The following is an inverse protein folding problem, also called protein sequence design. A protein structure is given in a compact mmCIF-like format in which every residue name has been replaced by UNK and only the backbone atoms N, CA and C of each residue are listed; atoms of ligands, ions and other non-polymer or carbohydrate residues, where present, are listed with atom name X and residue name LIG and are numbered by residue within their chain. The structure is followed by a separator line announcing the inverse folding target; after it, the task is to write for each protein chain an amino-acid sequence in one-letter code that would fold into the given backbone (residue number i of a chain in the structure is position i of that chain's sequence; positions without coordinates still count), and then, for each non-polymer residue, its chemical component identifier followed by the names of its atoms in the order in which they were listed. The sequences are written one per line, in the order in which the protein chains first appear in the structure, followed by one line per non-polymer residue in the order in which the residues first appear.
data_IF_751697055254
#
_entry.id   IF_751697055254
#
_cell.length_a   1.000
_cell.length_b   1.000
_cell.length_c   1.000
_cell.angle_alpha   90.00
_cell.angle_beta   90.00
_cell.angle_gamma   90.00
#
_symmetry.space_group_name_H-M   'P 1'
#
loop_
_entity.id
_entity.type
_entity.pdbx_description
1 polymer ?
#
# COMPACT_ATOMS: atom_id res chain seq x y z
N UNK A 1 -21.65 44.46 -0.81
CA UNK A 1 -20.05 44.58 -1.02
C UNK A 1 -19.60 44.02 0.38
N UNK A 2 -19.48 42.93 -0.17
CA UNK A 2 -18.79 42.42 1.72
C UNK A 2 -17.58 41.46 1.56
N UNK A 3 -16.95 41.40 2.53
CA UNK A 3 -15.66 40.93 3.20
C UNK A 3 -15.15 39.73 2.10
N UNK A 4 -14.92 39.57 1.19
CA UNK A 4 -15.08 39.08 -0.26
C UNK A 4 -13.29 39.19 -0.83
N UNK A 5 -12.86 40.73 -0.63
CA UNK A 5 -11.74 41.34 -1.28
C UNK A 5 -10.32 40.78 -0.16
N UNK A 6 -10.19 40.33 0.66
CA UNK A 6 -8.86 40.13 1.43
C UNK A 6 -8.57 38.89 1.94
N UNK A 7 -9.32 38.08 1.52
CA UNK A 7 -9.06 36.65 1.62
C UNK A 7 -7.70 36.50 0.59
N UNK A 8 -6.25 35.61 1.77
CA UNK A 8 -4.67 36.23 1.24
C UNK A 8 -4.38 34.12 0.79
N UNK A 9 -4.72 33.90 -0.98
CA UNK A 9 -4.72 32.95 -1.21
C UNK A 9 -3.83 31.57 -0.64
N UNK A 10 -3.94 30.19 -0.68
CA UNK A 10 -3.06 29.31 0.42
C UNK A 10 -2.31 29.57 -0.98
N UNK A 11 -1.26 29.03 -0.24
CA UNK A 11 0.35 28.81 -1.09
C UNK A 11 0.04 27.01 -1.76
N UNK A 12 0.19 27.28 -3.25
CA UNK A 12 -0.19 26.19 -3.75
C UNK A 12 -0.32 26.54 -5.45
N UNK A 13 0.79 25.48 -6.30
CA UNK A 13 1.57 25.80 -7.41
C UNK A 13 -0.12 25.86 -8.51
N UNK A 14 -0.09 26.82 -9.27
CA UNK A 14 -1.30 27.32 -10.44
C UNK A 14 -0.12 26.90 -11.64
N UNK A 15 -0.51 26.10 -12.25
CA UNK A 15 0.27 25.44 -13.84
C UNK A 15 -0.60 25.47 -14.70
N UNK A 16 -0.31 26.29 -15.81
CA UNK A 16 -0.98 25.96 -17.00
C UNK A 16 -0.52 25.42 -18.26
N UNK A 17 -0.86 24.19 -18.62
CA UNK A 17 -0.11 23.09 -19.64
C UNK A 17 0.02 24.04 -20.82
N UNK A 18 -0.58 25.29 -21.44
CA UNK A 18 -0.04 25.49 -22.37
C UNK A 18 1.48 26.90 -22.24
N UNK A 19 1.77 26.79 -21.12
CA UNK A 19 2.95 27.53 -20.85
C UNK A 19 4.16 27.16 -21.20
N UNK A 20 5.65 28.06 -21.09
CA UNK A 20 6.89 27.09 -21.72
C UNK A 20 7.16 26.50 -20.96
N UNK A 21 6.91 27.05 -19.24
CA UNK A 21 7.63 26.55 -18.23
C UNK A 21 6.98 25.19 -17.64
N UNK A 22 5.90 24.63 -18.25
CA UNK A 22 4.99 23.43 -18.03
C UNK A 22 5.56 22.44 -18.10
N UNK A 23 6.82 21.67 -18.75
CA UNK A 23 7.69 20.82 -18.55
C UNK A 23 8.55 20.37 -17.12
N UNK A 24 9.09 22.08 -17.09
CA UNK A 24 9.66 21.56 -15.62
C UNK A 24 9.26 21.91 -14.50
N UNK A 25 7.80 22.43 -14.45
CA UNK A 25 7.11 22.41 -13.16
C UNK A 25 6.41 21.07 -13.05
N UNK A 26 6.08 20.49 -14.10
CA UNK A 26 5.74 18.89 -13.87
C UNK A 26 7.11 18.11 -13.57
N UNK A 27 8.03 18.28 -14.28
CA UNK A 27 9.62 17.62 -13.57
C UNK A 27 9.54 17.89 -12.20
N UNK A 28 9.54 18.51 -11.59
CA UNK A 28 9.67 19.41 -10.12
C UNK A 28 8.37 18.47 -9.49
N UNK A 29 7.18 18.31 -9.76
CA UNK A 29 6.11 17.67 -9.18
C UNK A 29 6.15 16.11 -9.24
N UNK A 30 7.28 15.55 -10.39
CA UNK A 30 7.48 14.34 -10.42
C UNK A 30 8.55 14.04 -9.65
N UNK A 31 9.54 14.67 -9.04
CA UNK A 31 10.42 14.59 -8.62
C UNK A 31 10.64 13.67 -7.19
N UNK A 32 10.32 12.58 -6.82
CA UNK A 32 10.67 12.02 -5.99
C UNK A 32 11.45 12.37 -4.60
N UNK A 33 11.84 12.48 -3.80
CA UNK A 33 12.70 12.59 -2.67
C UNK A 33 13.18 11.27 -2.74
N UNK A 34 14.54 11.28 -3.01
CA UNK A 34 15.17 9.79 -3.40
C UNK A 34 15.01 9.28 -1.39
N UNK A 35 14.34 7.95 -1.41
CA UNK A 35 14.08 7.77 -0.07
C UNK A 35 15.47 7.43 0.27
N UNK A 36 16.28 7.51 -0.54
CA UNK A 36 17.88 6.77 0.04
C UNK A 36 18.62 8.05 1.23
N UNK A 37 18.65 7.84 2.42
CA UNK A 37 19.94 8.37 3.04
C UNK A 37 20.53 7.76 3.44
N UNK A 38 21.84 8.13 3.19
CA UNK A 38 23.01 6.87 3.73
C UNK A 38 23.03 6.92 5.17
N UNK A 39 23.32 8.25 6.00
CA UNK A 39 22.99 7.58 7.26
C UNK A 39 21.83 6.63 8.02
N UNK A 40 20.47 7.17 7.17
CA UNK A 40 19.36 6.26 7.59
C UNK A 40 19.79 4.99 7.22
N UNK A 41 20.48 4.68 6.23
CA UNK A 41 20.62 3.31 5.61
C UNK A 41 21.44 2.16 6.47
N UNK A 42 22.79 3.00 7.32
CA UNK A 42 23.59 2.58 7.82
C UNK A 42 23.08 2.01 9.51
N UNK A 43 22.42 3.16 10.02
CA UNK A 43 21.81 3.03 11.19
C UNK A 43 20.62 1.83 11.24
N UNK A 44 19.70 1.54 10.04
CA UNK A 44 18.97 0.93 9.79
C UNK A 44 19.95 -1.07 9.81
N UNK A 45 20.64 -1.00 9.03
CA UNK A 45 21.74 -1.56 8.76
C UNK A 45 22.48 -2.33 10.02
N UNK A 46 22.64 -1.24 11.25
CA UNK A 46 23.25 -1.87 12.31
C UNK A 46 22.12 -2.52 13.37
N UNK A 47 20.70 -1.54 12.85
CA UNK A 47 19.97 -2.22 14.06
C UNK A 47 19.58 -3.56 13.32
N UNK A 48 19.20 -3.90 12.38
CA UNK A 48 19.26 -5.11 11.57
C UNK A 48 20.04 -6.04 12.02
N UNK A 49 21.16 -5.63 11.97
CA UNK A 49 22.27 -6.69 12.06
C UNK A 49 22.51 -7.14 14.24
N UNK A 50 21.99 -6.21 14.49
CA UNK A 50 21.77 -6.31 16.11
C UNK A 50 20.51 -7.34 16.71
N UNK A 51 19.24 -7.13 15.68
CA UNK A 51 18.45 -7.96 15.75
C UNK A 51 18.95 -9.14 15.58
N UNK A 52 19.40 -9.49 14.29
CA UNK A 52 19.51 -10.98 13.69
C UNK A 52 20.67 -11.81 15.04
N UNK A 53 21.66 -11.01 15.60
CA UNK A 53 22.60 -11.71 16.45
C UNK A 53 22.40 -11.76 17.76
N UNK A 54 20.99 -10.61 18.46
CA UNK A 54 20.73 -10.32 19.83
C UNK A 54 20.17 -11.42 20.31
N UNK A 55 18.67 -11.31 19.16
CA UNK A 55 17.60 -11.81 19.10
C UNK A 55 17.13 -10.71 19.98
N UNK A 56 15.89 -11.47 20.93
CA UNK A 56 14.45 -11.03 21.68
C UNK A 56 15.24 -10.01 22.59
N UNK A 57 16.32 -10.02 23.66
CA UNK A 57 16.79 -9.15 24.08
C UNK A 57 17.44 -7.74 23.33
N UNK A 58 17.94 -8.41 22.31
CA UNK A 58 18.22 -6.52 21.77
C UNK A 58 17.45 -6.22 20.92
N UNK A 59 15.84 -6.67 20.81
CA UNK A 59 14.68 -6.67 20.56
C UNK A 59 14.38 -5.19 21.35
N UNK A 60 14.06 -5.76 22.29
CA UNK A 60 13.56 -5.38 23.50
C UNK A 60 14.26 -4.04 23.90
N UNK A 61 15.44 -3.59 24.06
CA UNK A 61 16.56 -3.01 23.85
C UNK A 61 16.32 -1.90 23.25
N UNK A 62 16.33 -2.11 21.76
CA UNK A 62 15.84 -1.09 20.63
C UNK A 62 14.58 -0.54 20.76
N UNK A 63 13.72 -1.57 21.50
CA UNK A 63 11.72 -1.02 21.76
C UNK A 63 12.17 0.06 23.06
N UNK A 64 12.89 -0.08 24.02
CA UNK A 64 13.14 0.70 24.94
C UNK A 64 13.51 1.76 24.71
N UNK A 65 14.83 1.72 24.19
CA UNK A 65 15.55 3.24 23.58
C UNK A 65 14.55 4.23 22.42
N UNK A 66 13.59 3.41 21.04
CA UNK A 66 13.16 4.24 20.44
C UNK A 66 11.92 4.89 21.00
N UNK A 67 11.25 3.54 21.89
CA UNK A 67 9.31 3.89 22.22
C UNK A 67 9.81 4.50 23.78
N UNK A 68 10.69 4.52 24.32
CA UNK A 68 10.52 5.35 25.54
C UNK A 68 10.29 4.41 26.79
N UNK A 69 10.28 3.02 26.46
CA UNK A 69 9.69 1.69 27.42
C UNK A 69 10.78 1.44 28.41
N UNK A 70 10.71 0.80 29.15
CA UNK A 70 11.12 0.22 30.51
C UNK A 70 10.90 -1.33 30.33
N UNK A 71 10.87 -2.25 29.39
CA UNK A 71 10.41 -3.71 29.38
C UNK A 71 11.26 -4.43 29.78
N UNK A 72 11.42 -5.26 30.82
CA UNK A 72 12.66 -6.16 30.61
C UNK A 72 12.95 -7.59 30.10
N UNK A 73 11.76 -7.92 29.62
CA UNK A 73 11.76 -9.07 28.58
C UNK A 73 11.10 -8.66 27.27
N UNK A 74 10.52 -9.48 26.42
CA UNK A 74 10.28 -9.57 24.78
C UNK A 74 8.67 -9.83 25.34
N UNK A 75 8.38 -10.67 26.85
CA UNK A 75 6.67 -10.74 26.62
C UNK A 75 6.04 -9.59 27.34
N UNK A 76 6.39 -8.70 28.03
CA UNK A 76 5.84 -7.52 27.85
C UNK A 76 5.53 -6.91 27.06
N UNK A 77 6.25 -6.99 25.59
CA UNK A 77 5.65 -6.47 24.27
C UNK A 77 4.81 -7.04 23.58
N UNK A 78 4.25 -8.51 24.26
CA UNK A 78 3.03 -8.70 23.49
C UNK A 78 1.91 -9.20 24.06
N UNK A 79 1.07 -8.39 23.06
CA UNK A 79 -0.63 -8.25 23.79
C UNK A 79 -1.45 -10.03 23.40
N UNK A 80 -1.89 -10.15 24.64
CA UNK A 80 -2.50 -11.58 24.73
C UNK A 80 -3.87 -11.52 23.81
N UNK A 81 -4.10 -12.36 23.50
CA UNK A 81 -5.63 -12.60 23.05
C UNK A 81 -7.18 -12.19 23.25
N UNK A 82 -6.78 -12.21 25.20
CA UNK A 82 -8.04 -11.55 25.99
C UNK A 82 -7.84 -9.66 25.92
N UNK A 83 -6.53 -9.67 25.57
CA UNK A 83 -6.74 -7.88 25.66
C UNK A 83 -7.66 -7.34 24.27
N UNK A 84 -7.01 -8.23 23.18
CA UNK A 84 -7.89 -7.97 21.96
C UNK A 84 -9.24 -8.00 22.02
N UNK A 85 -9.49 -9.10 22.04
CA UNK A 85 -11.39 -9.19 22.77
C UNK A 85 -11.70 -8.30 24.12
N UNK A 86 -11.15 -7.91 24.95
CA UNK A 86 -11.46 -6.67 26.03
C UNK A 86 -11.56 -5.38 25.25
N UNK A 87 -10.48 -4.73 24.33
CA UNK A 87 -10.40 -3.66 23.60
C UNK A 87 -11.72 -3.35 23.04
N UNK A 88 -12.18 -4.72 21.96
CA UNK A 88 -13.25 -4.90 21.45
C UNK A 88 -14.46 -4.47 22.31
N UNK A 89 -14.20 -5.01 23.29
CA UNK A 89 -15.59 -5.37 24.31
C UNK A 89 -16.37 -3.64 24.85
N UNK A 90 -14.93 -2.76 25.11
CA UNK A 90 -14.60 -1.68 25.80
C UNK A 90 -14.61 -0.34 25.04
N UNK A 91 -14.52 -0.34 23.71
CA UNK A 91 -14.61 0.66 23.02
C UNK A 91 -15.88 0.94 22.70
N UNK A 92 -16.05 2.15 22.06
CA UNK A 92 -17.81 2.96 21.91
C UNK A 92 -18.19 2.17 21.24
N UNK A 93 -19.68 1.96 21.21
CA UNK A 93 -20.39 0.63 20.10
C UNK A 93 -20.38 1.30 18.94
N UNK A 94 -20.83 2.77 18.68
CA UNK A 94 -20.64 3.43 17.31
C UNK A 94 -19.28 2.98 16.28
N UNK A 95 -18.43 3.52 17.07
CA UNK A 95 -16.60 2.97 16.77
C UNK A 95 -16.59 1.40 16.46
N UNK A 96 -17.28 0.47 16.83
CA UNK A 96 -17.03 -0.91 17.15
C UNK A 96 -18.05 -1.03 15.60
N UNK A 97 -19.47 -0.62 15.69
CA UNK A 97 -19.93 -0.91 14.16
C UNK A 97 -19.26 -0.12 13.23
N UNK A 98 -18.65 0.82 12.95
CA UNK A 98 -18.52 1.01 11.42
C UNK A 98 -16.69 0.71 11.45
N UNK A 99 -15.80 -0.08 12.91
CA UNK A 99 -15.04 -0.88 12.29
C UNK A 99 -15.45 -2.45 11.48
N UNK A 100 -16.39 -2.85 12.24
CA UNK A 100 -17.18 -4.52 11.95
C UNK A 100 -17.65 -4.15 10.23
N UNK A 101 -18.56 -2.98 10.15
CA UNK A 101 -19.17 -2.73 8.74
C UNK A 101 -18.30 -2.49 7.97
N UNK A 102 -16.95 -1.57 7.77
CA UNK A 102 -15.92 -1.67 6.97
C UNK A 102 -15.28 -3.02 6.91
N UNK A 103 -14.97 -4.05 8.00
CA UNK A 103 -14.18 -5.12 8.11
C UNK A 103 -15.24 -6.03 6.65
N UNK A 104 -16.75 -6.01 7.09
CA UNK A 104 -17.30 -6.85 5.95
C UNK A 104 -17.10 -6.39 4.83
N UNK A 105 -17.10 -5.03 4.18
CA UNK A 105 -16.91 -4.81 2.84
C UNK A 105 -15.97 -5.18 2.33
N UNK A 106 -14.65 -4.52 3.43
CA UNK A 106 -13.34 -5.32 2.77
C UNK A 106 -13.16 -6.76 2.26
N UNK A 107 -13.35 -7.68 3.60
CA UNK A 107 -13.72 -9.11 3.20
C UNK A 107 -14.56 -9.40 2.39
N UNK A 108 -15.95 -8.78 1.82
CA UNK A 108 -16.71 -8.67 0.46
C UNK A 108 -16.20 -8.85 -0.44
N UNK A 109 -15.46 -7.52 -0.31
CA UNK A 109 -14.48 -7.65 -1.31
C UNK A 109 -13.34 -8.03 -2.02
N UNK A 110 -12.70 -8.78 -1.14
CA UNK A 110 -11.37 -9.42 -1.13
C UNK A 110 -11.69 -10.72 -1.15
N UNK A 111 -12.98 -11.37 -1.01
CA UNK A 111 -13.31 -12.87 -1.40
C UNK A 111 -13.33 -12.79 -3.21
N UNK A 112 -13.70 -11.82 -3.94
CA UNK A 112 -13.37 -11.73 -5.77
C UNK A 112 -12.25 -11.88 -5.98
N UNK A 113 -11.11 -11.75 -5.13
CA UNK A 113 -9.97 -11.67 -5.46
C UNK A 113 -9.22 -12.73 -5.56
N UNK A 114 -9.96 -13.97 -4.70
CA UNK A 114 -9.44 -15.48 -4.25
C UNK A 114 -9.21 -16.25 -5.44
N UNK A 115 -8.40 -16.92 -5.53
CA UNK A 115 -7.65 -17.47 -6.76
C UNK A 115 -7.73 -19.08 -6.60
N UNK A 116 -8.10 -19.70 -7.34
CA UNK A 116 -8.10 -21.12 -6.81
C UNK A 116 -7.27 -21.96 -8.29
N UNK A 117 -6.66 -23.05 -7.74
CA UNK A 117 -6.03 -24.21 -8.41
C UNK A 117 -7.18 -24.84 -9.52
N UNK A 118 -6.34 -24.54 -10.83
CA UNK A 118 -6.59 -25.19 -12.40
C UNK A 118 -6.13 -26.41 -12.97
N UNK A 119 -6.22 -26.88 -14.06
CA UNK A 119 -5.69 -27.91 -14.35
C UNK A 119 -6.69 -28.23 -15.66
N UNK A 120 -5.53 -28.30 -17.13
CA UNK A 120 -6.53 -28.90 -18.35
C UNK A 120 -5.54 -30.22 -18.80
N UNK A 121 -5.95 -30.62 -19.29
CA UNK A 121 -5.19 -31.52 -20.54
C UNK A 121 -4.85 -31.21 -21.98
N UNK A 122 -3.87 -31.02 -22.65
CA UNK A 122 -3.71 -30.51 -23.78
C UNK A 122 -4.06 -32.05 -24.69
N UNK A 123 -4.01 -31.61 -25.99
CA UNK A 123 -4.28 -32.24 -27.28
C UNK A 123 -2.94 -33.67 -27.17
N UNK A 124 -1.99 -33.78 -26.67
CA UNK A 124 -0.62 -34.62 -26.67
C UNK A 124 -1.11 -35.66 -25.44
N UNK A 125 -2.19 -35.21 -24.60
CA UNK A 125 -2.45 -35.95 -23.38
C UNK A 125 -1.53 -35.38 -22.22
N UNK A 126 -0.97 -34.03 -22.24
CA UNK A 126 0.26 -33.82 -21.46
C UNK A 126 -1.33 -33.01 -20.24
N UNK A 127 -1.01 -32.95 -18.99
CA UNK A 127 -2.26 -32.21 -18.11
C UNK A 127 -0.70 -31.42 -17.54
N UNK A 128 -2.01 -30.15 -17.70
CA UNK A 128 -0.66 -28.79 -17.16
C UNK A 128 -1.70 -28.13 -16.48
N UNK A 129 -1.69 -27.22 -14.99
CA UNK A 129 -1.86 -26.63 -14.22
C UNK A 129 -1.66 -25.50 -13.08
N UNK A 130 -2.12 -25.38 -12.37
CA UNK A 130 -1.41 -24.25 -11.55
C UNK A 130 -1.74 -24.30 -10.38
N UNK A 131 -0.71 -25.13 -9.52
CA UNK A 131 -1.59 -25.09 -7.73
C UNK A 131 -1.53 -23.50 -7.23
N UNK A 132 -2.25 -23.31 -6.26
CA UNK A 132 -2.46 -22.06 -5.34
C UNK A 132 -2.55 -22.25 -4.27
N UNK A 133 -1.74 -21.43 -3.36
CA UNK A 133 -1.28 -22.24 -1.80
C UNK A 133 -1.17 -20.91 -1.42
N UNK A 134 -1.83 -20.60 0.13
CA UNK A 134 -1.63 -19.35 0.96
C UNK A 134 0.05 -19.33 1.11
N UNK A 135 0.53 -18.33 1.86
CA UNK A 135 1.63 -18.19 2.48
C UNK A 135 1.73 -18.94 3.80
N UNK A 136 2.10 -19.49 4.20
CA UNK A 136 1.84 -20.09 6.10
C UNK A 136 1.94 -18.77 6.98
N UNK A 137 2.69 -18.07 7.10
CA UNK A 137 2.89 -16.37 8.22
C UNK A 137 2.79 -15.45 7.48
N UNK A 138 2.10 -14.47 7.65
CA UNK A 138 2.54 -13.11 7.35
C UNK A 138 2.70 -11.92 8.09
N UNK A 139 3.80 -11.40 8.46
CA UNK A 139 4.33 -10.01 9.18
C UNK A 139 2.89 -8.80 8.46
N UNK A 140 2.43 -8.19 9.62
CA UNK A 140 2.02 -7.05 9.03
C UNK A 140 2.30 -5.52 10.07
N UNK A 141 2.79 -4.60 9.37
CA UNK A 141 3.22 -3.44 9.80
C UNK A 141 2.39 -2.35 10.19
N UNK A 142 1.84 -2.62 11.19
CA UNK A 142 0.94 -1.41 11.64
C UNK A 142 1.92 0.59 12.14
N UNK A 143 1.56 1.31 11.67
CA UNK A 143 2.02 2.45 12.07
C UNK A 143 1.62 2.99 13.25
N UNK A 144 2.23 3.73 14.16
CA UNK A 144 1.54 4.52 15.07
C UNK A 144 2.54 5.58 15.87
N UNK A 145 2.10 6.63 16.39
CA UNK A 145 2.45 7.12 16.72
C UNK A 145 1.96 8.79 16.74
N UNK A 146 1.88 9.72 15.87
CA UNK A 146 1.15 10.87 15.54
C UNK A 146 -0.30 10.47 15.54
N UNK A 147 -0.99 9.42 14.79
CA UNK A 147 -2.72 8.70 14.34
C UNK A 147 -2.10 7.10 15.02
N UNK A 148 -3.74 6.55 15.16
CA UNK A 148 -3.98 5.18 15.18
C UNK A 148 -4.81 5.13 13.60
N UNK A 149 -4.39 3.81 13.20
CA UNK A 149 -4.51 3.48 11.88
C UNK A 149 -5.17 2.10 12.15
N UNK A 150 -6.52 2.05 12.80
CA UNK A 150 -7.04 0.82 12.90
C UNK A 150 -7.74 0.25 11.28
N UNK A 151 -7.58 1.38 10.32
CA UNK A 151 -8.07 0.77 9.10
C UNK A 151 -6.90 0.24 8.10
N UNK A 152 -5.67 0.49 8.48
CA UNK A 152 -4.71 -0.11 8.24
C UNK A 152 -4.44 -1.82 8.84
N UNK A 153 -4.73 -1.70 10.09
CA UNK A 153 -4.83 -3.12 10.39
C UNK A 153 -5.65 -4.22 9.76
N UNK A 154 -6.98 -3.67 9.40
CA UNK A 154 -8.11 -4.40 8.45
C UNK A 154 -8.03 -4.88 7.29
N UNK A 155 -7.09 -3.52 6.43
CA UNK A 155 -5.78 -3.54 5.30
C UNK A 155 -5.41 -4.25 4.87
N UNK A 156 -4.54 -4.53 6.04
CA UNK A 156 -3.60 -5.68 5.99
C UNK A 156 -4.13 -6.95 6.51
N UNK A 157 -4.83 -7.12 7.55
CA UNK A 157 -5.17 -8.61 7.88
C UNK A 157 -6.08 -9.68 7.04
N UNK A 158 -7.29 -8.62 6.58
CA UNK A 158 -8.47 -9.18 6.22
C UNK A 158 -7.99 -9.87 4.81
N UNK A 159 -7.44 -9.37 3.61
CA UNK A 159 -7.19 -10.26 2.84
C UNK A 159 -5.85 -11.41 2.38
N UNK A 160 -5.12 -11.23 4.16
CA UNK A 160 -4.13 -12.07 4.26
C UNK A 160 -5.07 -13.64 5.29
N UNK A 161 -6.38 -12.92 5.67
CA UNK A 161 -7.29 -14.04 5.86
C UNK A 161 -7.65 -14.67 5.09
N UNK A 162 -8.46 -13.72 3.99
CA UNK A 162 -9.25 -14.29 2.68
C UNK A 162 -8.13 -15.62 1.66
N UNK A 163 -7.11 -15.15 1.62
CA UNK A 163 -6.26 -16.09 1.03
C UNK A 163 -6.05 -17.29 1.72
N UNK A 164 -6.76 -17.12 3.17
CA UNK A 164 -6.11 -18.62 3.95
C UNK A 164 -4.78 -18.56 4.15
N UNK A 165 -4.35 -17.32 4.60
CA UNK A 165 -2.99 -17.68 5.69
C UNK A 165 -2.83 -18.18 7.36
N UNK A 166 -2.57 -19.36 7.37
CA UNK A 166 -2.46 -19.40 8.53
C UNK A 166 -2.25 -18.77 10.27
N UNK A 167 -1.11 -17.65 9.63
CA UNK A 167 -0.61 -17.09 11.08
C UNK A 167 -0.70 -15.90 10.42
N UNK A 168 -1.21 -14.38 11.00
CA UNK A 168 -0.76 -13.27 10.62
C UNK A 168 -0.35 -12.47 12.23
N UNK A 169 0.46 -12.44 12.20
CA UNK A 169 1.73 -11.47 12.81
C UNK A 169 1.73 -10.01 13.26
N UNK A 170 0.95 -8.98 13.87
CA UNK A 170 1.33 -7.82 13.89
C UNK A 170 2.24 -6.86 14.51
N UNK A 171 3.04 -6.42 14.26
CA UNK A 171 3.94 -5.22 15.04
C UNK A 171 3.05 -3.92 14.33
N UNK A 172 3.60 -3.06 15.92
CA UNK A 172 2.78 -1.70 15.86
C UNK A 172 3.80 -0.74 17.37
N UNK A 173 4.19 0.05 16.98
CA UNK A 173 4.87 1.05 17.88
C UNK A 173 4.26 0.99 19.16
N UNK A 174 4.55 1.22 20.25
CA UNK A 174 3.49 1.98 21.51
C UNK A 174 4.47 2.57 22.49
N UNK A 175 5.19 4.22 22.12
CA UNK A 175 5.61 5.14 22.66
C UNK A 175 4.98 5.30 24.19
N UNK A 176 6.12 5.14 25.09
CA UNK A 176 5.34 5.42 26.45
C UNK A 176 4.51 3.84 26.79
N UNK A 177 4.25 3.07 26.04
CA UNK A 177 3.89 2.25 26.34
C UNK A 177 2.23 2.14 26.22
N UNK A 178 1.98 3.18 25.55
CA UNK A 178 0.68 3.47 24.72
C UNK A 178 -0.11 2.96 23.39
N UNK A 179 -0.79 1.97 23.86
CA UNK A 179 -1.88 1.69 22.11
C UNK A 179 -3.08 1.47 22.25
N UNK A 180 -3.46 2.40 21.26
CA UNK A 180 -5.19 2.77 21.16
C UNK A 180 -5.54 1.69 21.28
N UNK A 181 -7.32 1.50 22.19
CA UNK A 181 -7.64 0.51 22.25
C UNK A 181 -8.57 0.02 20.90
N UNK A 182 -8.93 1.21 20.00
CA UNK A 182 -9.24 1.32 18.67
C UNK A 182 -8.41 0.03 17.76
N UNK A 183 -6.85 0.13 17.92
CA UNK A 183 -6.00 -0.61 17.12
C UNK A 183 -6.26 -1.98 17.16
N UNK A 184 -6.19 -2.05 18.94
CA UNK A 184 -6.53 -3.69 19.57
C UNK A 184 -7.90 -4.62 19.14
N UNK A 185 -8.57 -3.24 18.78
CA UNK A 185 -10.25 -3.90 18.52
C UNK A 185 -10.39 -4.18 16.91
N UNK A 186 -9.65 -3.46 16.16
CA UNK A 186 -9.39 -3.54 14.50
C UNK A 186 -8.76 -5.33 14.80
N UNK A 187 -7.89 -5.41 15.10
CA UNK A 187 -6.87 -6.68 15.34
C UNK A 187 -7.55 -7.77 16.03
N UNK A 188 -8.98 -7.73 16.57
CA UNK A 188 -9.50 -8.81 17.22
C UNK A 188 -10.51 -9.00 16.36
N UNK A 189 -10.95 -8.18 15.38
CA UNK A 189 -12.40 -7.67 13.97
C UNK A 189 -11.54 -8.56 12.90
N UNK A 190 -10.11 -8.52 12.89
CA UNK A 190 -9.05 -8.68 11.75
C UNK A 190 -8.88 -10.26 12.17
N UNK A 191 -9.04 -11.16 13.20
CA UNK A 191 -8.47 -11.95 13.68
C UNK A 191 -7.38 -11.89 13.32
N UNK A 192 -6.26 -11.34 13.69
CA UNK A 192 -4.98 -11.38 14.00
C UNK A 192 -4.74 -12.17 15.55
N UNK A 193 -3.49 -13.23 14.86
CA UNK A 193 -2.88 -14.54 15.81
C UNK A 193 -1.82 -13.51 16.94
N UNK A 194 -1.20 -12.83 16.44
CA UNK A 194 -0.32 -12.48 17.42
C UNK A 194 -0.22 -10.89 16.99
N UNK A 195 0.13 -10.10 18.40
CA UNK A 195 0.18 -8.52 18.56
C UNK A 195 1.59 -8.32 19.37
N UNK A 196 2.55 -7.75 18.80
CA UNK A 196 3.89 -6.99 19.65
C UNK A 196 3.94 -5.76 19.29
N UNK A 197 3.91 -5.20 20.74
CA UNK A 197 4.45 -3.39 20.36
C UNK A 197 5.77 -2.67 20.15
N UNK A 198 5.98 -3.47 18.86
CA UNK A 198 7.50 -3.24 18.26
C UNK A 198 7.46 -2.48 17.35
N UNK A 199 8.21 -1.29 17.18
CA UNK A 199 7.89 -0.25 15.91
C UNK A 199 9.94 -0.20 15.12
N UNK A 200 9.29 0.56 14.34
CA UNK A 200 10.84 0.37 13.38
C UNK A 200 11.35 -0.42 13.05
N UNK A 201 12.51 -0.27 12.38
CA UNK A 201 13.51 -1.29 11.65
C UNK A 201 13.61 -2.76 12.58
N UNK A 202 13.78 -2.45 14.06
CA UNK A 202 13.64 -3.49 14.49
C UNK A 202 13.13 -4.68 14.43
N UNK A 203 11.64 -4.23 14.46
CA UNK A 203 10.11 -4.62 13.81
C UNK A 203 10.47 -5.64 12.89
N UNK A 204 10.77 -4.71 11.81
CA UNK A 204 11.38 -5.11 9.91
C UNK A 204 12.19 -6.61 10.52
N UNK A 205 12.91 -6.42 11.54
CA UNK A 205 14.43 -7.52 11.64
C UNK A 205 13.71 -8.49 12.38
N UNK A 206 13.20 -8.34 13.03
CA UNK A 206 12.21 -9.46 14.15
C UNK A 206 11.37 -10.41 13.08
N UNK A 207 10.44 -9.74 12.21
CA UNK A 207 9.59 -10.80 11.39
C UNK A 207 10.68 -11.86 10.19
N UNK A 208 11.50 -10.69 9.84
CA UNK A 208 12.66 -10.75 8.62
C UNK A 208 13.21 -12.20 9.08
N UNK A 209 13.77 -11.87 10.07
CA UNK A 209 15.21 -13.32 10.82
C UNK A 209 14.69 -14.16 11.64
N UNK A 210 13.17 -13.70 12.31
CA UNK A 210 12.62 -14.45 13.14
C UNK A 210 13.39 -14.39 14.67
N UNK A 211 13.09 -14.40 15.78
CA UNK A 211 13.44 -14.72 17.76
C UNK A 211 12.95 -15.58 17.55
N UNK A 212 13.52 -15.70 19.24
CA UNK A 212 13.08 -17.17 19.85
C UNK A 212 11.29 -16.67 20.31
N UNK A 213 11.22 -15.47 20.60
CA UNK A 213 9.35 -15.06 20.40
C UNK A 213 8.49 -14.79 19.22
N UNK A 214 9.02 -14.08 18.42
CA UNK A 214 8.82 -14.02 17.26
C UNK A 214 8.69 -14.83 16.10
N UNK A 215 8.14 -15.72 15.18
CA UNK A 215 8.52 -16.82 14.39
C UNK A 215 8.69 -15.59 13.44
N UNK A 216 9.94 -15.95 12.32
CA UNK A 216 10.02 -15.68 10.63
C UNK A 216 8.73 -15.55 9.85
N UNK A 217 8.98 -14.41 9.28
CA UNK A 217 7.35 -14.57 8.04
C UNK A 217 7.81 -14.57 7.07
N UNK A 218 6.64 -15.43 6.20
CA UNK A 218 6.94 -15.31 4.45
C UNK A 218 7.39 -14.17 3.81
N UNK A 219 6.07 -13.36 4.03
CA UNK A 219 5.79 -11.82 3.44
C UNK A 219 5.71 -10.89 4.74
N UNK A 220 6.05 -9.61 4.42
CA UNK A 220 5.87 -9.00 5.75
C UNK A 220 4.95 -7.72 4.50
N UNK A 221 3.94 -6.92 5.16
CA UNK A 221 3.18 -5.64 4.52
C UNK A 221 3.02 -4.80 5.10
N UNK A 222 2.51 -4.10 5.08
CA UNK A 222 1.99 -2.25 5.70
C UNK A 222 3.08 -1.05 5.31
N UNK A 223 2.71 -0.18 5.42
CA UNK A 223 3.76 1.32 5.32
C UNK A 223 4.35 1.42 7.29
N UNK A 224 5.08 2.69 6.64
CA UNK A 224 6.03 2.82 7.84
C UNK A 224 6.64 4.19 7.53
N UNK A 225 7.60 4.71 8.03
CA UNK A 225 8.42 5.77 8.09
C UNK A 225 9.78 5.15 7.23
N UNK A 226 10.67 5.87 7.20
CA UNK A 226 11.97 5.93 6.36
C UNK A 226 12.96 4.73 6.91
N UNK A 227 12.53 4.70 8.43
CA UNK A 227 13.75 3.38 8.52
C UNK A 227 13.03 2.28 8.25
N UNK A 228 11.57 2.19 8.65
CA UNK A 228 10.70 1.01 8.33
C UNK A 228 11.14 0.54 6.21
N UNK A 229 10.48 1.55 5.28
CA UNK A 229 11.17 1.16 4.49
C UNK A 229 12.49 0.89 3.39
N UNK A 230 13.44 1.90 4.42
CA UNK A 230 14.61 0.87 4.39
C UNK A 230 15.20 -0.10 4.69
N UNK A 231 14.58 -0.91 6.02
CA UNK A 231 14.96 -1.74 6.81
C UNK A 231 13.73 -3.03 5.75
N UNK A 232 12.83 -2.59 5.34
CA UNK A 232 11.91 -3.67 4.09
C UNK A 232 12.92 -3.75 2.52
N UNK A 233 13.60 -2.68 2.34
CA UNK A 233 14.54 -2.83 1.02
C UNK A 233 15.56 -3.86 1.53
N UNK A 234 16.09 -3.46 3.02
CA UNK A 234 17.48 -4.66 2.80
C UNK A 234 17.17 -5.67 3.16
N UNK A 235 15.76 -6.33 3.60
CA UNK A 235 14.75 -7.54 4.04
C UNK A 235 14.52 -8.05 2.42
N UNK A 236 14.39 -7.64 1.43
CA UNK A 236 14.16 -8.00 0.08
C UNK A 236 14.66 -9.14 -0.40
N UNK A 237 14.11 -10.45 -0.76
CA UNK A 237 14.47 -11.68 -1.23
C UNK A 237 14.73 -12.62 -0.14
N UNK A 238 14.61 -11.84 1.28
CA UNK A 238 14.55 -13.02 2.65
C UNK A 238 13.54 -13.40 2.71
N UNK A 239 12.56 -12.18 2.50
CA UNK A 239 11.00 -12.19 2.73
C UNK A 239 10.54 -11.81 1.55
N UNK A 240 8.83 -11.78 1.10
CA UNK A 240 8.64 -11.32 0.06
C UNK A 240 8.10 -9.45 0.97
N UNK A 241 7.61 -8.73 -0.08
CA UNK A 241 7.33 -7.64 1.06
C UNK A 241 6.10 -7.38 -0.37
N UNK A 242 4.78 -6.47 0.27
CA UNK A 242 3.79 -5.72 -0.67
C UNK A 242 4.69 -4.82 -1.36
N UNK A 243 4.97 -3.46 -0.80
CA UNK A 243 5.85 -2.75 -1.99
C UNK A 243 6.26 -1.38 -0.82
N UNK A 244 7.13 -0.69 -1.50
CA UNK A 244 8.07 0.44 -0.55
C UNK A 244 7.33 1.50 -0.70
N UNK A 245 6.42 1.79 0.49
CA UNK A 245 5.74 3.20 0.46
C UNK A 245 6.20 4.76 0.44
N UNK A 246 5.70 5.54 -0.99
CA UNK A 246 6.36 7.00 -0.48
C UNK A 246 5.67 7.79 0.21
N UNK A 247 5.83 9.07 -0.05
CA UNK A 247 4.53 9.89 0.84
C UNK A 247 3.28 9.70 0.16
N UNK A 248 1.99 9.85 0.82
CA UNK A 248 0.69 9.68 -0.12
C UNK A 248 0.43 10.58 -1.27
N UNK A 249 -0.57 10.34 -2.11
CA UNK A 249 -0.76 10.97 -3.39
C UNK A 249 -2.20 10.83 -3.75
N UNK A 250 -2.48 12.18 -3.76
CA UNK A 250 -4.49 12.41 -4.17
C UNK A 250 -4.09 13.37 -5.84
N UNK A 251 -4.97 12.67 -6.72
CA UNK A 251 -4.94 13.69 -7.95
C UNK A 251 -6.29 13.38 -8.28
N UNK A 252 -7.26 14.42 -8.55
CA UNK A 252 -7.99 15.09 -8.77
C UNK A 252 -8.55 15.30 -10.37
N UNK A 253 -9.21 14.39 -11.42
CA UNK A 253 -9.66 15.07 -12.60
C UNK A 253 -11.19 15.93 -12.54
N UNK A 254 -11.20 16.59 -12.41
CA UNK A 254 -12.51 17.40 -12.86
C UNK A 254 -12.71 18.15 -13.97
N UNK A 255 -14.04 18.19 -14.02
CA UNK A 255 -14.85 18.74 -15.28
C UNK A 255 -15.59 20.22 -15.01
N UNK A 256 -15.68 20.62 -14.06
CA UNK A 256 -15.92 21.95 -12.84
C UNK A 256 -17.03 21.85 -12.97
N UNK A 257 -17.74 20.77 -12.81
CA UNK A 257 -18.96 20.76 -12.49
C UNK A 257 -19.11 20.10 -10.54
N UNK A 258 -18.42 19.86 -9.73
CA UNK A 258 -18.29 19.13 -9.23
C UNK A 258 -18.16 20.36 -8.31
N UNK A 259 -19.20 20.36 -6.40
CA UNK A 259 -18.90 21.10 -5.34
C UNK A 259 -17.56 22.12 -5.31
N UNK A 260 -16.79 23.08 -5.60
CA UNK A 260 -15.62 23.47 -5.48
C UNK A 260 -14.86 22.85 -4.04
N UNK A 261 -15.81 23.03 -2.92
CA UNK A 261 -15.52 22.82 -1.26
C UNK A 261 -15.18 21.19 -0.92
N UNK A 262 -16.22 20.34 -1.95
CA UNK A 262 -15.60 18.90 -2.23
C UNK A 262 -14.14 18.63 -2.52
N UNK A 263 -13.97 19.48 -3.68
CA UNK A 263 -12.71 19.35 -4.42
C UNK A 263 -11.48 20.06 -2.93
N UNK A 264 -11.61 20.78 -2.47
CA UNK A 264 -10.97 21.32 -1.73
C UNK A 264 -10.67 20.64 -0.05
N UNK A 265 -11.66 19.47 -0.12
CA UNK A 265 -11.47 18.99 0.90
C UNK A 265 -10.53 17.59 0.71
N UNK A 266 -10.98 17.24 -0.84
CA UNK A 266 -10.57 16.02 -0.85
C UNK A 266 -9.35 16.36 -0.86
N UNK A 267 -8.41 17.62 -1.60
CA UNK A 267 -7.35 17.88 -1.65
C UNK A 267 -6.32 17.83 -0.27
N UNK A 268 -7.35 18.30 0.88
CA UNK A 268 -6.70 18.68 2.15
C UNK A 268 -6.92 17.39 3.19
N UNK A 269 -7.84 16.42 2.45
CA UNK A 269 -7.72 15.04 3.24
C UNK A 269 -6.22 14.52 3.10
N UNK A 270 -6.09 14.52 1.64
CA UNK A 270 -4.28 14.17 1.53
C UNK A 270 -3.31 14.69 1.97
N UNK A 271 -3.13 16.00 1.91
CA UNK A 271 -2.47 16.76 2.62
C UNK A 271 -1.97 17.09 3.89
N UNK A 272 -3.46 16.39 4.77
CA UNK A 272 -3.04 16.51 6.30
C UNK A 272 -2.34 15.42 6.57
N UNK A 273 -2.35 14.36 5.74
CA UNK A 273 -1.34 13.02 6.23
C UNK A 273 -0.07 12.91 6.74
N UNK A 274 1.09 14.25 5.96
CA UNK A 274 2.93 14.19 6.06
C UNK A 274 2.62 15.60 5.14
N UNK A 275 3.72 16.71 5.40
CA UNK A 275 4.47 17.86 5.00
C UNK A 275 4.74 17.33 3.66
N UNK A 276 5.35 15.87 3.11
CA UNK A 276 5.85 15.42 1.94
C UNK A 276 4.29 15.11 0.82
N UNK A 277 3.14 15.33 1.74
CA UNK A 277 2.06 14.49 1.26
C UNK A 277 2.32 15.17 -0.58
N UNK A 278 0.95 14.85 -1.63
CA UNK A 278 0.66 15.18 -3.12
C UNK A 278 -0.65 15.53 -3.28
N UNK A 279 -1.10 16.37 -3.56
CA UNK A 279 -2.43 16.77 -3.65
C UNK A 279 -2.40 17.36 -5.05
N UNK A 280 -2.99 17.06 -6.11
CA UNK A 280 -3.27 17.81 -7.80
C UNK A 280 -4.52 17.90 -7.69
N UNK A 281 -4.80 18.43 -8.24
CA UNK A 281 -6.26 19.02 -9.26
C UNK A 281 -5.94 19.04 -10.83
N UNK A 282 -6.50 18.58 -11.67
CA UNK A 282 -6.60 18.93 -13.45
C UNK A 282 -7.59 19.38 -13.70
N UNK A 283 -8.12 20.31 -14.41
CA UNK A 283 -9.22 20.78 -14.90
C UNK A 283 -8.71 21.13 -16.55
N UNK A 284 -10.02 21.27 -16.88
CA UNK A 284 -9.53 22.41 -18.69
C UNK A 284 -11.24 23.32 -18.35
N UNK A 285 -11.40 23.19 -17.10
CA UNK A 285 -12.29 24.69 -17.15
C UNK A 285 -11.56 25.59 -16.27
N UNK A 286 -10.83 26.19 -16.67
CA UNK A 286 -9.73 27.08 -16.05
C UNK A 286 -10.33 28.13 -15.30
N UNK A 287 -11.55 28.72 -15.14
CA UNK A 287 -12.47 29.27 -14.28
C UNK A 287 -12.67 28.39 -13.00
N UNK A 288 -12.51 27.47 -13.13
CA UNK A 288 -13.46 26.27 -11.71
C UNK A 288 -11.99 26.40 -10.93
N UNK A 289 -10.99 26.09 -11.57
CA UNK A 289 -9.48 26.03 -10.68
C UNK A 289 -9.18 27.10 -9.82
N UNK A 290 -9.53 28.47 -10.41
CA UNK A 290 -9.79 29.86 -9.57
C UNK A 290 -10.58 29.82 -8.18
N UNK A 291 -11.89 29.06 -8.80
CA UNK A 291 -13.23 28.86 -7.87
C UNK A 291 -12.61 28.06 -6.42
N UNK A 292 -11.91 27.18 -6.77
CA UNK A 292 -11.16 25.83 -6.12
C UNK A 292 -10.23 26.57 -5.15
N UNK A 293 -9.48 27.27 -5.77
CA UNK A 293 -7.92 27.66 -5.11
C UNK A 293 -8.75 28.64 -3.65
N UNK A 294 -9.92 29.66 -4.34
CA UNK A 294 -10.78 30.51 -3.05
C UNK A 294 -11.03 29.72 -2.25
N UNK A 295 -11.95 28.52 -2.55
CA UNK A 295 -12.44 27.42 -1.54
C UNK A 295 -11.59 27.03 -0.49
N UNK A 296 -10.26 26.82 -1.12
CA UNK A 296 -8.82 26.24 0.08
C UNK A 296 -8.36 26.93 0.37
N UNK A 297 -8.66 28.61 0.00
CA UNK A 297 -8.10 29.60 0.99
C UNK A 297 -9.05 30.01 2.09
N UNK A 298 -10.47 29.88 2.06
CA UNK A 298 -11.27 30.28 3.23
C UNK A 298 -11.45 28.68 3.79
N UNK A 299 -11.29 27.62 3.24
CA UNK A 299 -11.24 26.29 4.27
C UNK A 299 -10.13 25.82 5.30
N UNK A 300 -9.23 26.11 4.56
CA UNK A 300 -7.88 25.83 5.11
C UNK A 300 -7.80 26.41 6.60
N UNK A 301 -8.03 27.58 7.17
CA UNK A 301 -7.70 27.86 8.55
C UNK A 301 -8.45 27.37 9.20
N UNK A 302 -10.11 26.50 9.21
CA UNK A 302 -10.67 25.85 9.98
C UNK A 302 -10.10 24.30 10.12
N UNK A 303 -9.30 24.05 9.32
CA UNK A 303 -8.33 22.30 9.30
C UNK A 303 -8.02 22.56 10.89
N UNK A 304 -7.94 21.40 11.56
CA UNK A 304 -7.19 20.73 12.84
C UNK A 304 -5.66 20.97 12.23
N UNK A 305 -5.41 20.38 10.88
CA UNK A 305 -3.95 20.09 11.05
C UNK A 305 -3.07 21.27 9.67
N UNK A 306 -3.81 22.31 9.94
CA UNK A 306 -3.67 23.29 9.12
C UNK A 306 -2.63 23.39 8.70
N UNK A 307 -1.42 23.54 9.73
CA UNK A 307 0.21 23.96 9.49
C UNK A 307 1.07 22.47 8.70
N UNK A 308 0.77 21.22 8.52
CA UNK A 308 1.30 20.36 8.17
C UNK A 308 0.12 19.98 6.29
N UNK A 309 -1.26 20.33 6.26
CA UNK A 309 -1.67 20.73 4.69
C UNK A 309 -0.97 22.44 4.22
N UNK A 310 -0.83 23.17 4.69
CA UNK A 310 0.22 24.45 4.11
C UNK A 310 1.34 24.29 3.76
N UNK A 311 2.35 23.34 4.45
CA UNK A 311 3.27 22.90 4.11
C UNK A 311 3.26 21.80 3.37
N UNK A 312 2.46 21.10 3.38
CA UNK A 312 2.17 19.78 1.78
C UNK A 312 2.04 20.70 0.09
N UNK A 313 0.79 21.66 0.59
CA UNK A 313 0.55 22.43 -0.23
C UNK A 313 1.82 23.02 -1.02
N UNK A 314 1.88 23.57 -0.17
CA UNK A 314 3.38 24.72 -0.63
C UNK A 314 4.32 23.97 -1.19
N UNK A 315 4.55 22.85 -1.00
CA UNK A 315 5.77 21.85 -1.67
C UNK A 315 5.56 20.90 -2.60
N UNK A 316 4.09 20.24 -2.49
CA UNK A 316 4.02 19.04 -3.52
C UNK A 316 2.53 19.39 -4.06
N UNK A 317 1.83 20.50 -4.06
CA UNK A 317 0.45 20.67 -4.41
C UNK A 317 0.11 21.06 -5.68
N UNK A 318 -0.43 21.01 -6.26
CA UNK A 318 -0.62 22.06 -8.16
C UNK A 318 -2.30 21.86 -8.08
N UNK A 319 -2.18 23.34 -8.83
CA UNK A 319 -3.74 23.16 -9.81
C UNK A 319 -3.34 23.76 -10.83
N UNK A 320 -3.41 22.56 -11.69
CA UNK A 320 -3.29 22.42 -12.88
C UNK A 320 -4.21 22.44 -14.38
N UNK A 321 -4.53 23.64 -15.02
CA UNK A 321 -4.83 24.15 -16.24
C UNK A 321 -4.31 23.00 -17.65
N UNK A 322 -5.21 22.32 -18.22
CA UNK A 322 -5.16 21.80 -19.47
C UNK A 322 -6.23 22.26 -20.61
N UNK A 323 -6.06 21.96 -21.66
CA UNK A 323 -6.85 22.61 -22.63
C UNK A 323 -8.43 21.22 -22.91
N UNK A 324 -8.12 20.23 -22.80
CA UNK A 324 -9.48 19.27 -23.00
C UNK A 324 -9.00 18.18 -21.43
N UNK A 325 -10.28 17.56 -21.74
CA UNK A 325 -9.93 15.99 -21.27
C UNK A 325 -9.13 14.96 -21.53
N UNK A 326 -9.12 14.59 -22.77
CA UNK A 326 -7.70 13.67 -23.33
C UNK A 326 -6.39 14.04 -22.36
N UNK A 327 -6.01 15.27 -22.69
CA UNK A 327 -5.15 16.36 -21.71
C UNK A 327 -4.48 15.94 -20.37
N UNK A 328 -5.72 16.06 -19.70
CA UNK A 328 -6.16 15.77 -18.25
C UNK A 328 -5.62 13.63 -17.93
N UNK A 329 -6.40 13.25 -18.64
CA UNK A 329 -5.94 11.71 -18.72
C UNK A 329 -4.34 11.51 -19.08
N UNK A 330 -3.87 11.87 -20.17
CA UNK A 330 -2.84 12.06 -20.62
C UNK A 330 -1.72 12.21 -19.48
N UNK A 331 -1.71 13.31 -18.82
CA UNK A 331 -1.35 13.86 -17.63
C UNK A 331 -1.30 13.28 -16.39
N UNK A 332 -2.63 12.84 -16.00
CA UNK A 332 -2.87 11.86 -15.23
C UNK A 332 -1.93 10.48 -15.15
N UNK A 333 -1.98 9.74 -16.59
CA UNK A 333 -1.26 8.39 -16.57
C UNK A 333 0.28 8.89 -16.48
N UNK A 334 0.98 9.86 -17.07
CA UNK A 334 2.20 10.29 -16.55
C UNK A 334 2.49 10.74 -15.24
N UNK A 335 1.76 10.88 -14.52
CA UNK A 335 2.00 10.90 -13.16
C UNK A 335 1.76 9.97 -12.17
N UNK A 336 0.67 9.05 -12.56
CA UNK A 336 0.22 7.60 -12.56
C UNK A 336 0.09 7.70 -10.68
N UNK A 337 -1.14 8.44 -10.28
CA UNK A 337 -0.57 8.52 -8.90
C UNK A 337 -1.22 7.34 -7.64
N UNK A 338 -0.73 7.63 -6.85
CA UNK A 338 -1.88 6.61 -5.95
C UNK A 338 -3.37 6.48 -6.13
N UNK A 339 -3.76 7.64 -5.51
CA UNK A 339 -5.48 7.94 -5.83
C UNK A 339 -5.74 8.73 -6.74
N UNK A 340 -6.69 8.16 -7.68
CA UNK A 340 -7.33 8.82 -9.08
C UNK A 340 -8.78 9.38 -8.93
N UNK A 341 -9.11 10.76 -8.48
CA UNK A 341 -10.63 10.67 -8.74
C UNK A 341 -11.07 11.19 -9.75
N UNK A 342 -11.91 10.40 -10.87
CA UNK A 342 -12.53 11.16 -11.55
C UNK A 342 -14.11 11.55 -11.65
N UNK A 343 -13.78 12.89 -10.86
CA UNK A 343 -14.89 13.93 -10.55
C UNK A 343 -15.55 14.51 -11.39
N UNK A 344 -16.27 13.29 -12.51
CA UNK A 344 -16.84 13.75 -13.81
C UNK A 344 -18.41 13.50 -13.99
N UNK A 345 -18.92 13.88 -14.98
CA UNK A 345 -20.39 13.51 -15.40
C UNK A 345 -20.32 12.13 -15.52
N UNK A 346 -19.37 11.41 -16.15
CA UNK A 346 -19.14 9.99 -16.81
C UNK A 346 -17.68 9.60 -16.79
N UNK A 347 -17.74 9.19 -15.77
CA UNK A 347 -16.07 8.19 -15.58
C UNK A 347 -16.04 7.66 -16.54
N UNK A 348 -17.02 6.39 -16.85
CA UNK A 348 -16.68 5.26 -17.82
C UNK A 348 -16.46 5.77 -18.78
N UNK A 349 -16.17 7.47 -19.66
CA UNK A 349 -15.72 7.60 -20.41
C UNK A 349 -14.54 7.71 -20.82
N UNK A 350 -13.82 8.32 -19.75
CA UNK A 350 -12.12 8.29 -19.31
C UNK A 350 -11.46 6.79 -18.74
N UNK A 351 -12.16 6.05 -18.29
CA UNK A 351 -11.88 4.79 -17.27
C UNK A 351 -11.07 3.88 -18.81
N UNK A 352 -11.51 3.79 -20.02
CA UNK A 352 -10.67 2.97 -20.92
C UNK A 352 -9.29 3.34 -20.98
N UNK A 353 -9.12 4.75 -20.99
CA UNK A 353 -7.72 5.44 -21.11
C UNK A 353 -6.83 5.87 -20.09
N UNK A 354 -7.44 5.69 -18.90
CA UNK A 354 -6.66 5.44 -17.64
C UNK A 354 -5.96 4.51 -17.66
N UNK A 355 -4.59 4.20 -17.57
CA UNK A 355 -3.57 3.12 -17.32
C UNK A 355 -3.11 2.94 -16.17
N UNK A 356 -2.25 3.98 -15.41
CA UNK A 356 -1.46 4.11 -14.21
C UNK A 356 -2.20 5.11 -13.21
N UNK A 357 -3.05 3.93 -12.38
CA UNK A 357 -3.46 4.67 -11.07
C UNK A 357 -3.15 3.74 -10.03
N UNK A 358 -3.54 3.97 -8.58
CA UNK A 358 -3.23 2.72 -7.54
C UNK A 358 -4.52 2.38 -7.36
N UNK A 359 -5.44 3.30 -6.94
CA UNK A 359 -7.11 3.30 -6.90
C UNK A 359 -7.46 4.09 -7.88
N UNK A 360 -8.72 3.66 -8.23
CA UNK A 360 -9.24 4.71 -9.13
C UNK A 360 -11.08 5.34 -8.47
N UNK A 361 -11.45 6.45 -8.05
CA UNK A 361 -12.54 7.16 -7.80
C UNK A 361 -13.22 7.61 -8.40
N UNK A 362 -14.58 6.70 -9.10
CA UNK A 362 -15.49 7.01 -9.80
C UNK A 362 -16.50 7.86 -9.59
N UNK A 363 -16.67 8.85 -10.25
CA UNK A 363 -17.59 10.03 -10.17
C UNK A 363 -17.75 10.86 -8.65
N UNK A 364 -18.69 12.09 -9.29
CA UNK A 364 -18.81 12.99 -8.24
C UNK A 364 -18.81 12.65 -6.16
N UNK A 365 -19.46 11.64 -5.96
CA UNK A 365 -19.96 11.49 -4.95
C UNK A 365 -18.83 10.43 -4.41
N UNK A 366 -17.34 9.75 -4.79
CA UNK A 366 -16.55 8.66 -4.45
C UNK A 366 -15.45 9.70 -4.25
N UNK A 367 -15.59 10.38 -2.58
CA UNK A 367 -14.41 10.77 -2.42
C UNK A 367 -12.96 9.93 -1.78
N UNK A 368 -12.05 9.99 -1.70
CA UNK A 368 -10.76 9.14 -1.46
C UNK A 368 -11.25 8.68 0.07
N UNK A 369 -11.50 9.41 1.04
CA UNK A 369 -11.59 8.98 2.41
C UNK A 369 -13.12 7.75 2.51
N UNK A 370 -13.82 7.99 1.62
CA UNK A 370 -14.79 6.13 1.36
C UNK A 370 -14.21 5.25 0.87
N UNK A 371 -13.06 5.27 0.13
CA UNK A 371 -12.01 3.99 0.14
C UNK A 371 -11.28 3.68 0.92
N UNK A 372 -10.75 5.27 1.51
CA UNK A 372 -9.56 4.48 2.37
C UNK A 372 -10.51 3.74 3.76
N UNK A 373 -11.29 4.16 3.96
CA UNK A 373 -12.13 3.53 5.29
C UNK A 373 -13.02 2.70 5.21
N UNK A 374 -13.99 2.22 4.15
CA UNK A 374 -15.32 1.37 4.07
C UNK A 374 -15.79 0.75 3.02
N UNK A 375 -15.33 1.75 1.56
CA UNK A 375 -15.91 1.38 0.12
C UNK A 375 -14.94 -0.42 0.67
N UNK A 376 -14.37 -0.82 0.25
CA UNK A 376 -13.94 -2.47 0.60
C UNK A 376 -12.65 -2.25 -0.30
N UNK A 377 -12.35 -2.07 -1.31
CA UNK A 377 -10.88 -1.83 -1.52
C UNK A 377 -9.70 -1.46 -0.72
N UNK A 378 -8.73 -2.08 -0.94
CA UNK A 378 -7.71 -2.02 -0.23
C UNK A 378 -7.12 -0.70 -0.62
N UNK A 379 -6.43 0.16 0.66
CA UNK A 379 -5.86 1.19 0.79
C UNK A 379 -4.14 1.77 0.87
N UNK A 380 -3.69 0.06 0.69
CA UNK A 380 -2.42 -0.19 0.73
C UNK A 380 -1.71 -0.21 -1.10
N UNK A 381 -1.86 1.33 -1.36
CA UNK A 381 -1.28 1.51 -3.01
C UNK A 381 -0.07 1.82 -2.89
N UNK A 382 0.11 1.57 -4.35
CA UNK A 382 1.86 2.13 -4.64
C UNK A 382 1.43 3.32 -4.92
N UNK A 383 2.81 4.28 -4.45
CA UNK A 383 3.20 5.67 -4.37
C UNK A 383 3.97 5.90 -5.18
N UNK A 384 4.70 7.28 -5.38
CA UNK A 384 5.97 7.64 -5.85
C UNK A 384 6.18 6.97 -7.51
N UNK A 385 4.49 7.56 -8.52
CA UNK A 385 4.41 6.93 -9.51
C UNK A 385 4.99 5.12 -9.93
N UNK A 386 5.05 4.74 -8.82
CA UNK A 386 4.95 2.76 -8.88
C UNK A 386 3.83 2.29 -9.36
N UNK A 387 2.40 2.60 -9.49
CA UNK A 387 1.40 2.35 -10.28
C UNK A 387 1.37 2.28 -11.56
N UNK A 388 2.83 2.27 -12.31
CA UNK A 388 3.06 1.80 -13.65
C UNK A 388 3.00 0.51 -13.44
N UNK A 389 3.86 0.10 -12.18
CA UNK A 389 4.20 -1.86 -12.04
C UNK A 389 3.63 -2.23 -11.12
N UNK A 390 3.03 -1.62 -10.13
CA UNK A 390 2.34 -1.97 -9.34
C UNK A 390 1.16 -1.99 -9.22
N UNK A 391 0.63 -2.96 -8.15
CA UNK A 391 -1.11 -2.97 -7.98
C UNK A 391 -1.06 -2.89 -6.10
N UNK A 392 -2.80 -2.55 -5.88
CA UNK A 392 -2.82 -2.37 -4.49
C UNK A 392 -2.87 -3.87 -3.77
N UNK A 393 -2.88 -3.82 -2.08
CA UNK A 393 -2.50 -4.95 -1.93
C UNK A 393 -3.77 -5.88 -1.88
N UNK A 394 -3.79 -6.82 -2.38
CA UNK A 394 -4.78 -8.10 -2.63
C UNK A 394 -4.66 -9.26 -2.06
N UNK A 395 -5.57 -10.03 -2.24
CA UNK A 395 -5.57 -11.94 -2.08
C UNK A 395 -4.30 -12.31 -2.49
N UNK A 396 -4.26 -11.86 -3.46
CA UNK A 396 -3.07 -12.50 -4.65
C UNK A 396 -1.63 -12.88 -4.05
N UNK A 397 -1.32 -11.04 -3.37
CA UNK A 397 -0.02 -11.01 -2.72
C UNK A 397 -0.04 -11.76 -1.39
N UNK A 398 -0.41 -12.54 -1.10
CA UNK A 398 -0.93 -13.90 0.01
C UNK A 398 -0.77 -15.30 -0.65
N UNK A 399 -0.89 -15.35 -1.58
CA UNK A 399 -1.13 -16.58 -2.52
C UNK A 399 0.26 -16.94 -3.23
N UNK A 400 0.85 -18.03 -3.32
CA UNK A 400 1.94 -18.54 -4.55
C UNK A 400 1.38 -19.41 -5.48
N UNK A 401 1.73 -19.32 -6.54
CA UNK A 401 1.49 -20.13 -7.58
C UNK A 401 2.30 -21.16 -8.07
N UNK A 402 1.61 -22.18 -8.18
CA UNK A 402 3.38 -23.60 -8.62
C UNK A 402 2.58 -23.94 -9.57
N UNK A 403 3.68 -24.23 -10.83
CA UNK A 403 3.12 -24.86 -12.33
C UNK A 403 3.51 -26.63 -11.81
N UNK A 404 1.89 -26.68 -12.64
CA UNK A 404 1.76 -28.67 -12.43
C UNK A 404 1.95 -28.81 -13.92
N UNK A 405 2.81 -30.04 -14.32
CA UNK A 405 3.03 -30.83 -15.42
C UNK A 405 3.29 -32.10 -15.25
N UNK A 406 2.13 -32.82 -15.68
CA UNK A 406 2.39 -34.53 -15.75
C UNK A 406 2.20 -34.85 -17.11
N UNK A 407 3.05 -35.42 -17.58
CA UNK A 407 2.85 -36.47 -18.86
C UNK A 407 2.78 -37.36 -18.73
N UNK A 408 2.22 -38.24 -20.00
CA UNK A 408 2.04 -39.73 -20.21
C UNK A 408 3.18 -40.11 -20.74
N UNK A 409 3.52 -41.16 -21.27
CA UNK A 409 4.54 -41.99 -21.74
C UNK A 409 4.74 -41.55 -23.05
N UNK A 410 3.31 -41.18 -23.74
CA UNK A 410 3.34 -40.82 -25.01
C UNK A 410 4.05 -39.38 -25.48
N UNK A 411 3.10 -38.08 -24.53
CA UNK A 411 3.12 -37.16 -24.42
C UNK A 411 5.16 -37.08 -23.92
N UNK A 412 5.40 -37.65 -22.74
CA UNK A 412 6.42 -37.59 -22.72
C UNK A 412 7.52 -37.62 -23.83
N UNK A 413 7.29 -38.92 -24.46
CA UNK A 413 8.15 -39.45 -25.77
C UNK A 413 8.19 -38.00 -26.84
N UNK A 414 7.52 -37.57 -27.50
CA UNK A 414 6.84 -36.54 -28.37
C UNK A 414 7.85 -35.12 -27.81
N UNK A 415 7.67 -34.34 -26.33
CA UNK A 415 7.91 -33.28 -25.90
C UNK A 415 9.25 -33.91 -25.65
N UNK A 416 9.96 -34.71 -25.05
CA UNK A 416 11.47 -35.35 -25.08
C UNK A 416 12.62 -34.97 -26.20
N UNK A 417 11.78 -35.26 -27.67
CA UNK A 417 12.36 -34.80 -29.00
C UNK A 417 12.92 -33.80 -28.71
N UNK A 418 11.97 -32.79 -28.92
CA UNK A 418 11.71 -31.39 -28.21
C UNK A 418 12.79 -30.53 -27.43
N UNK A 419 12.81 -31.32 -26.40
CA UNK A 419 13.96 -30.59 -24.87
C UNK A 419 14.85 -31.19 -25.53
N UNK A 420 15.01 -32.53 -25.93
CA UNK A 420 16.53 -32.73 -26.34
C UNK A 420 17.62 -31.89 -27.40
N UNK A 421 16.14 -31.66 -28.38
CA UNK A 421 17.17 -30.72 -29.58
C UNK A 421 17.93 -29.49 -28.77
N UNK A 422 16.95 -28.67 -27.80
CA UNK A 422 16.83 -27.40 -27.67
C UNK A 422 17.62 -27.53 -26.19
N UNK A 423 17.87 -28.61 -25.62
CA UNK A 423 18.69 -28.72 -24.48
C UNK A 423 20.24 -28.92 -25.28
N UNK A 424 20.54 -29.18 -26.02
CA UNK A 424 21.44 -29.92 -26.72
C UNK A 424 22.44 -28.20 -27.43
N UNK A 425 21.43 -27.83 -27.89
CA UNK A 425 21.93 -26.41 -28.50
C UNK A 425 22.43 -25.11 -27.05
N UNK A 426 21.87 -25.40 -26.44
CA UNK A 426 22.43 -24.67 -24.83
C UNK A 426 23.45 -25.16 -24.32
N UNK A 427 23.87 -26.54 -24.92
CA UNK A 427 25.10 -27.37 -24.59
C UNK A 427 24.62 -27.47 -23.03
N UNK A 428 23.53 -28.01 -22.38
CA UNK A 428 22.81 -27.99 -21.70
C UNK A 428 22.90 -29.76 -22.30
N UNK A 429 23.96 -30.84 -22.01
CA UNK A 429 23.80 -31.92 -22.29
C UNK A 429 22.83 -32.62 -21.33
N UNK A 430 23.16 -32.86 -19.62
CA UNK A 430 22.52 -33.61 -18.59
C UNK A 430 21.24 -33.27 -19.26
N UNK A 431 20.23 -32.13 -19.39
CA UNK A 431 18.97 -32.09 -19.61
C UNK A 431 18.32 -32.82 -20.71
N UNK A 432 19.59 -32.44 -22.15
CA UNK A 432 18.84 -33.00 -23.19
C UNK A 432 18.97 -34.76 -22.89
N UNK A 433 20.25 -35.42 -22.12
CA UNK A 433 19.71 -36.87 -22.19
C UNK A 433 18.46 -37.17 -20.96
N UNK A 434 18.24 -36.44 -20.26
CA UNK A 434 16.82 -36.47 -19.07
C UNK A 434 15.85 -37.16 -19.93
N UNK A 435 15.56 -35.70 -21.07
CA UNK A 435 14.36 -36.22 -21.92
C UNK A 435 14.36 -37.41 -22.76
N UNK A 436 15.66 -37.48 -23.36
CA UNK A 436 15.97 -38.82 -24.03
C UNK A 436 15.35 -39.99 -23.40
N UNK A 437 15.90 -40.34 -22.05
CA UNK A 437 15.62 -41.94 -21.48
C UNK A 437 13.91 -41.63 -21.13
N UNK A 438 13.11 -40.69 -22.13
CA UNK A 438 11.58 -40.68 -21.69
C UNK A 438 11.13 -41.45 -23.41
N UNK A 439 11.97 -40.90 -23.90
CA UNK A 439 11.68 -41.50 -25.25
C UNK A 439 11.19 -42.86 -25.67
N UNK A 440 10.39 -43.13 -26.08
CA UNK A 440 9.74 -44.77 -26.21
C UNK A 440 10.62 -44.95 -27.93
N UNK A 441 11.07 -46.01 -27.61
CA UNK A 441 12.19 -46.42 -28.36
C UNK A 441 11.09 -47.42 -29.88
#
# INVERSE_FOLDING_TARGET
MSDVDNIKLCDISVIDSGEDDFSDNLEALSKWTSTSNPDVERKVAEIMTGVREGGDGVLVDYTNLFDRRACENIDELNICKSRLTEALSTIDPAVRNALESAAKRIRDYHIHQKQESWRFTDIDGTMLGQKITPLDRVGIYVPGGKACYPSSVLMNAIPARVAGVREVIMVVPAPDGFLSPIVLAAAAIADVDKVYTVGGAQAIAALAYGTDAIQKVDKIVGPGNIYVATAKRQVFGLVGLDMIAGPSEILVICDGMTDPDWIAMDLFSQAEHDEDAQSILISWDHDFIDVVHQSMSRLLPEMEREEIIRKSLARKGALIKVPDMLSAVELSNQLAPEHLELSVENPDLLLPSIKNAGAIFMGRYTAEAIGDYCAGPNHVLPTSATARFSSPLGVYDFQKRSSLIQCSEQSASALGKIASVIGRQESLTAHARSAEYRIIK
#
